data_IF_305754087350
#
_entry.id   IF_305754087350
#
_cell.length_a   1.000
_cell.length_b   1.000
_cell.length_c   1.000
_cell.angle_alpha   90.00
_cell.angle_beta   90.00
_cell.angle_gamma   90.00
#
_symmetry.space_group_name_H-M   'P 1'
#
loop_
_entity.id
_entity.type
_entity.pdbx_description
1 polymer ?
#
# COMPACT_ATOMS: atom_id res chain seq x y z
N UNK A 1 -13.46 -14.09 13.42
CA UNK A 1 -12.73 -13.63 13.62
C UNK A 1 -12.02 -13.08 12.35
N UNK A 2 -12.35 -11.36 12.41
CA UNK A 2 -11.94 -10.87 11.43
C UNK A 2 -10.36 -10.60 11.37
N UNK A 3 -9.42 -11.68 10.52
CA UNK A 3 -7.92 -11.42 10.28
C UNK A 3 -7.78 -10.09 10.11
N UNK A 4 -6.80 -9.18 11.05
CA UNK A 4 -6.18 -8.32 10.60
C UNK A 4 -5.03 -8.58 9.30
N UNK A 5 -5.46 -8.50 7.97
CA UNK A 5 -4.39 -9.06 6.99
C UNK A 5 -4.22 -7.33 6.59
N UNK A 6 -2.27 -8.01 7.40
CA UNK A 6 -1.53 -6.81 7.14
C UNK A 6 -0.58 -7.68 6.06
N UNK A 7 -0.05 -6.44 5.18
CA UNK A 7 0.67 -6.93 3.81
C UNK A 7 2.13 -5.89 3.57
N UNK A 8 3.21 -6.58 3.00
CA UNK A 8 3.94 -5.04 2.68
C UNK A 8 4.43 -5.36 1.72
N UNK A 9 5.44 -4.29 1.23
CA UNK A 9 7.00 -3.99 0.31
C UNK A 9 8.02 -3.63 0.65
N UNK A 10 9.24 -4.29 0.50
CA UNK A 10 10.26 -3.61 0.22
C UNK A 10 10.17 -2.05 -0.75
N UNK A 11 11.29 -0.77 0.05
CA UNK A 11 10.63 0.56 -0.80
C UNK A 11 12.27 0.53 -0.87
N UNK A 12 12.70 1.87 -1.43
CA UNK A 12 14.31 2.49 -1.11
C UNK A 12 14.58 2.53 0.22
N UNK A 13 15.80 2.09 0.85
CA UNK A 13 15.79 2.53 1.75
C UNK A 13 14.95 2.75 2.91
N UNK A 14 13.82 1.34 2.72
CA UNK A 14 12.62 1.44 3.65
C UNK A 14 11.59 0.27 3.62
N UNK A 15 10.84 0.26 4.41
CA UNK A 15 9.65 -0.51 4.51
C UNK A 15 7.93 -0.05 4.00
N UNK A 16 7.33 -0.54 3.18
CA UNK A 16 5.78 -0.41 3.22
C UNK A 16 5.12 -1.48 4.15
N UNK A 17 4.02 -1.40 4.79
CA UNK A 17 3.25 -1.63 5.10
C UNK A 17 1.50 -1.79 5.23
N UNK A 18 1.27 -2.32 4.31
CA UNK A 18 -0.72 -1.88 4.54
C UNK A 18 -1.44 -2.67 4.94
N UNK A 19 -2.04 -2.12 5.54
CA UNK A 19 -3.16 -2.66 6.51
C UNK A 19 -4.74 -3.06 5.67
N UNK A 20 -5.81 -2.76 6.54
CA UNK A 20 -7.38 -2.86 5.73
C UNK A 20 -8.01 -1.33 5.38
N UNK A 21 -7.38 -0.48 5.82
CA UNK A 21 -7.79 1.04 5.99
C UNK A 21 -6.99 2.18 5.61
N UNK A 22 -5.82 1.49 6.07
CA UNK A 22 -4.40 2.43 5.82
C UNK A 22 -3.07 1.83 5.47
N UNK A 23 -2.14 2.28 4.93
CA UNK A 23 -1.04 1.98 4.85
C UNK A 23 -0.05 3.05 5.15
N UNK A 24 1.56 3.28 5.88
CA UNK A 24 2.48 3.08 6.02
C UNK A 24 3.37 2.97 5.23
N UNK A 25 4.51 4.26 5.15
CA UNK A 25 6.16 3.94 4.74
C UNK A 25 6.90 4.49 5.21
N UNK A 26 8.15 3.93 5.84
CA UNK A 26 9.01 3.94 6.67
C UNK A 26 10.51 3.81 5.74
N UNK A 27 11.14 4.95 5.38
CA UNK A 27 12.30 5.01 5.02
C UNK A 27 13.58 6.04 5.71
N UNK A 28 14.51 5.61 5.55
CA UNK A 28 16.04 6.84 5.81
C UNK A 28 16.15 7.10 4.81
N UNK A 29 16.09 8.84 4.82
CA UNK A 29 16.65 10.24 4.70
C UNK A 29 18.04 9.82 4.64
N UNK A 30 18.61 11.12 3.59
CA UNK A 30 19.95 11.10 3.59
C UNK A 30 20.73 11.32 4.86
N UNK A 31 20.00 12.09 5.48
CA UNK A 31 20.50 12.58 7.02
C UNK A 31 20.82 11.69 7.86
N UNK A 32 20.48 10.88 7.79
CA UNK A 32 20.06 9.14 8.57
C UNK A 32 18.63 9.14 9.57
N UNK A 33 18.07 10.14 9.43
CA UNK A 33 16.83 10.45 9.88
C UNK A 33 15.44 9.16 9.45
N UNK A 34 14.90 8.55 9.76
CA UNK A 34 13.60 7.85 9.54
C UNK A 34 12.36 9.04 9.53
N UNK A 35 12.31 8.70 8.04
CA UNK A 35 10.82 9.51 8.04
C UNK A 35 9.85 8.82 7.82
N UNK A 36 8.53 9.06 7.64
CA UNK A 36 7.07 8.04 7.89
C UNK A 36 6.38 8.97 7.39
N UNK A 37 5.85 8.18 6.27
CA UNK A 37 4.25 8.42 5.87
C UNK A 37 3.09 8.17 6.23
N UNK A 38 2.13 7.84 6.31
CA UNK A 38 0.97 7.64 6.45
C UNK A 38 -0.55 8.02 5.48
N UNK A 39 -1.05 7.06 4.76
CA UNK A 39 -2.55 7.84 4.11
C UNK A 39 -3.69 6.45 4.32
N UNK A 40 -5.15 6.98 3.84
CA UNK A 40 -6.05 6.63 3.92
C UNK A 40 -5.95 5.83 2.45
N UNK A 41 -6.48 4.20 2.35
CA UNK A 41 -7.05 3.51 1.56
C UNK A 41 -8.22 3.70 0.93
N UNK A 42 -8.21 4.36 0.01
CA UNK A 42 -9.88 4.69 -1.01
C UNK A 42 -10.95 3.49 -0.68
N UNK A 43 -11.91 3.83 0.21
CA UNK A 43 -12.81 2.90 0.30
C UNK A 43 -13.76 2.73 -1.20
N UNK A 44 -13.76 3.60 -2.24
CA UNK A 44 -14.58 3.58 -3.65
C UNK A 44 -14.22 2.30 -4.14
N UNK A 45 -13.48 1.20 -4.02
CA UNK A 45 -13.16 -0.06 -5.26
C UNK A 45 -14.08 -0.76 -4.83
N UNK A 46 -14.16 -0.70 -3.53
CA UNK A 46 -14.95 -2.15 -2.80
C UNK A 46 -16.57 -2.44 -3.00
N UNK A 47 -17.19 -1.62 -3.80
CA UNK A 47 -18.75 -1.31 -3.86
C UNK A 47 -19.56 -1.87 -4.69
N UNK A 48 -18.44 -1.99 -5.87
CA UNK A 48 -19.08 -2.50 -7.29
C UNK A 48 -19.35 -4.24 -6.92
N UNK A 49 -20.76 -4.91 -7.16
CA UNK A 49 -20.66 -6.75 -7.49
C UNK A 49 -19.94 -7.16 -8.46
N UNK A 50 -19.92 -6.30 -9.30
CA UNK A 50 -19.11 -6.99 -10.77
C UNK A 50 -17.53 -7.57 -10.02
N UNK A 51 -17.16 -6.83 -9.59
CA UNK A 51 -16.13 -6.58 -9.17
C UNK A 51 -15.66 -7.80 -7.85
N UNK A 52 -16.92 -8.63 -7.49
CA UNK A 52 -16.78 -9.37 -6.50
C UNK A 52 -15.98 -10.94 -6.93
N UNK A 53 -16.69 -10.92 -8.57
CA UNK A 53 -15.73 -12.15 -9.69
C UNK A 53 -14.76 -12.39 -9.43
N UNK A 54 -14.20 -13.71 -9.02
CA UNK A 54 -12.68 -13.96 -9.12
C UNK A 54 -11.77 -13.40 -9.68
N UNK A 55 -12.02 -13.30 -10.99
CA UNK A 55 -10.98 -12.90 -11.36
C UNK A 55 -10.80 -11.02 -11.46
N UNK A 56 -11.88 -10.69 -11.86
CA UNK A 56 -12.07 -9.16 -11.57
C UNK A 56 -11.63 -8.64 -10.26
N UNK A 57 -11.60 -9.51 -9.47
CA UNK A 57 -11.49 -9.49 -7.68
C UNK A 57 -9.77 -9.22 -8.05
N UNK A 58 -9.01 -10.41 -8.44
CA UNK A 58 -7.35 -10.70 -8.51
C UNK A 58 -7.03 -9.07 -9.08
N UNK A 59 -7.41 -9.29 -10.25
CA UNK A 59 -7.44 -7.98 -11.06
C UNK A 59 -7.17 -7.05 -10.33
N UNK A 60 -7.95 -6.59 -9.90
CA UNK A 60 -8.33 -5.40 -8.97
C UNK A 60 -7.31 -4.92 -7.69
N UNK A 61 -7.27 -6.00 -7.04
CA UNK A 61 -6.37 -6.47 -5.68
C UNK A 61 -4.57 -6.24 -6.01
N UNK A 62 -4.64 -6.44 -7.30
CA UNK A 62 -3.01 -6.45 -8.01
C UNK A 62 -3.13 -5.03 -8.77
N UNK A 63 -4.01 -4.47 -9.09
CA UNK A 63 -3.65 -2.81 -9.28
C UNK A 63 -3.95 -2.25 -8.07
N UNK A 64 -4.57 -2.25 -7.25
CA UNK A 64 -4.23 -1.29 -5.69
C UNK A 64 -3.21 -1.56 -5.50
N UNK A 65 -2.35 -2.79 -5.37
CA UNK A 65 -0.89 -3.03 -4.98
C UNK A 65 0.14 -2.91 -5.41
N UNK A 66 -0.27 -2.47 -6.62
CA UNK A 66 0.80 -2.22 -7.68
C UNK A 66 0.79 -0.50 -8.21
N UNK A 67 -0.21 0.26 -7.73
CA UNK A 67 -0.50 1.94 -7.56
C UNK A 67 0.20 1.97 -6.25
N UNK A 68 -0.19 1.34 -5.05
CA UNK A 68 0.69 1.83 -3.85
C UNK A 68 2.36 1.27 -4.15
N UNK A 69 2.20 0.40 -4.35
CA UNK A 69 3.70 0.25 -4.33
C UNK A 69 4.33 0.87 -4.95
N UNK A 70 3.97 1.58 -6.29
CA UNK A 70 4.79 2.60 -7.69
C UNK A 70 5.21 3.74 -6.44
N UNK A 71 3.51 4.13 -5.74
CA UNK A 71 3.47 5.43 -4.87
C UNK A 71 4.62 5.57 -3.65
N UNK A 72 4.74 4.59 -2.96
CA UNK A 72 5.59 3.84 -1.72
C UNK A 72 7.34 4.19 -2.58
N UNK A 73 7.44 3.53 -3.88
CA UNK A 73 8.90 3.70 -4.24
C UNK A 73 8.90 4.88 -4.30
N UNK A 74 7.80 5.93 -5.53
CA UNK A 74 8.22 7.38 -5.05
C UNK A 74 8.31 8.00 -4.67
N UNK A 75 7.48 8.02 -3.62
CA UNK A 75 8.04 8.61 -2.32
C UNK A 75 9.40 8.53 -1.57
N UNK A 76 9.87 7.21 -1.93
CA UNK A 76 10.82 6.92 -0.89
C UNK A 76 12.28 7.08 -1.80
N UNK A 77 11.77 7.18 -2.68
CA UNK A 77 13.02 7.85 -3.68
C UNK A 77 13.12 8.91 -3.26
N UNK A 78 12.29 10.09 -3.30
CA UNK A 78 11.95 11.51 -2.87
C UNK A 78 12.46 12.29 -1.97
N UNK A 79 12.42 10.88 -0.53
CA UNK A 79 12.93 11.47 0.81
C UNK A 79 14.47 11.27 0.85
#
# INVERSE_FOLDING_TARGET
>A
MSRLNYGGQAVMEGVMMRGAREWAVAVRAPSGEIVTHTDRLPKAVYNNPVLKLPFLRGLQMLWDSLGLGMRALNWSADV
#
